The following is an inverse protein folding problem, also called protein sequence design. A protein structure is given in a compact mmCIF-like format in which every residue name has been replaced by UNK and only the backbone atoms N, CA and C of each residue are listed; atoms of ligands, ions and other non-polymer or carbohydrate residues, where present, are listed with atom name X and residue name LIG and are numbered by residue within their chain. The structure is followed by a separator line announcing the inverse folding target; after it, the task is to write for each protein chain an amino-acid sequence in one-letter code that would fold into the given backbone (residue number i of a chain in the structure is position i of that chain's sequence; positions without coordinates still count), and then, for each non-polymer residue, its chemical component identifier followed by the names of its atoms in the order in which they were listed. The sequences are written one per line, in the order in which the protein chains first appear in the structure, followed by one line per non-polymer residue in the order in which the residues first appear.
data_IF_469959336936
#
_entry.id   IF_469959336936
#
_cell.length_a   1.000
_cell.length_b   1.000
_cell.length_c   1.000
_cell.angle_alpha   90.00
_cell.angle_beta   90.00
_cell.angle_gamma   90.00
#
_symmetry.space_group_name_H-M   'P 1'
#
loop_
_entity.id
_entity.type
_entity.pdbx_description
1 polymer ?
#
# COMPACT_ATOMS: atom_id res chain seq x y z
N UNK A 1 -0.95 -0.28 15.44
CA UNK A 1 -0.11 -0.77 14.44
C UNK A 1 -1.08 -1.72 13.36
N UNK A 2 -1.61 -2.74 14.12
CA UNK A 2 -2.85 -3.90 12.91
C UNK A 2 -3.74 -3.05 12.73
N UNK A 3 -4.72 -1.92 13.50
CA UNK A 3 -5.78 -1.22 13.08
C UNK A 3 -5.40 -0.40 11.73
N UNK A 4 -4.16 0.39 11.91
CA UNK A 4 -3.87 1.42 10.80
C UNK A 4 -3.34 0.58 9.98
N UNK A 5 -2.66 -0.76 9.44
CA UNK A 5 -2.42 -1.25 8.16
C UNK A 5 -3.49 -1.69 7.83
N UNK A 6 -4.76 -1.98 8.55
CA UNK A 6 -6.30 -2.42 7.76
C UNK A 6 -6.74 -1.08 6.93
N UNK A 7 -6.43 0.26 7.78
CA UNK A 7 -6.62 1.36 7.56
C UNK A 7 -6.63 2.24 6.40
N UNK A 8 -5.00 1.93 6.55
CA UNK A 8 -4.05 1.99 5.61
C UNK A 8 -4.57 1.29 3.52
N UNK A 9 -4.65 -0.41 3.95
CA UNK A 9 -5.08 -1.00 3.10
C UNK A 9 -6.69 -0.65 2.48
N UNK A 10 -7.66 -0.72 3.16
CA UNK A 10 -8.95 0.16 2.55
C UNK A 10 -8.60 1.68 1.73
N UNK A 11 -7.75 2.19 2.05
CA UNK A 11 -7.43 3.81 1.57
C UNK A 11 -6.67 3.13 0.07
N UNK A 12 -5.95 2.34 0.32
CA UNK A 12 -5.15 1.90 -1.13
C UNK A 12 -6.04 1.31 -2.08
N UNK A 13 -7.13 0.94 -1.67
CA UNK A 13 -8.35 0.19 -2.03
C UNK A 13 -9.13 1.08 -2.66
N UNK A 14 -9.73 1.85 -2.24
CA UNK A 14 -10.82 3.26 -2.49
C UNK A 14 -9.33 4.06 -3.63
N UNK A 15 -8.49 4.35 -3.35
CA UNK A 15 -7.85 4.99 -4.51
C UNK A 15 -7.44 4.19 -5.65
N UNK A 16 -7.52 3.15 -5.61
CA UNK A 16 -7.15 2.01 -6.92
C UNK A 16 -8.33 2.27 -7.53
N UNK A 17 -9.74 1.77 -6.97
CA UNK A 17 -11.00 1.92 -7.65
C UNK A 17 -11.57 3.15 -9.00
N UNK A 18 -10.41 3.78 -8.71
CA UNK A 18 -10.64 5.24 -10.06
C UNK A 18 -9.37 4.55 -10.87
N UNK A 19 -8.55 3.87 -10.81
CA UNK A 19 -7.39 3.48 -11.56
C UNK A 19 -7.60 1.78 -12.09
N UNK A 20 -7.63 1.32 -13.58
CA UNK A 20 -7.63 -0.19 -13.67
C UNK A 20 -6.21 -0.76 -13.31
N UNK A 21 -6.56 -1.84 -12.77
CA UNK A 21 -5.03 -2.88 -12.61
C UNK A 21 -4.84 -2.51 -11.29
N UNK A 22 -5.18 -1.25 -10.47
CA UNK A 22 -4.25 -0.88 -9.28
C UNK A 22 -4.53 -1.99 -8.02
N UNK A 23 -5.77 -2.28 -8.50
CA UNK A 23 -6.56 -3.13 -7.29
C UNK A 23 -5.67 -3.94 -7.13
N UNK A 24 -4.76 -5.17 -7.67
CA UNK A 24 -4.39 -6.78 -7.88
C UNK A 24 -2.79 -6.21 -7.20
N UNK A 25 -2.42 -4.98 -7.61
CA UNK A 25 -1.00 -4.63 -6.92
C UNK A 25 -1.41 -4.58 -5.34
N UNK A 26 -2.16 -3.80 -5.21
CA UNK A 26 -2.39 -3.57 -4.15
C UNK A 26 -2.78 -4.77 -2.98
N UNK A 27 -3.53 -5.84 -3.35
CA UNK A 27 -4.13 -6.85 -3.23
C UNK A 27 -2.57 -7.63 -2.90
N UNK A 28 -1.74 -8.12 -4.05
CA UNK A 28 -0.56 -8.55 -4.28
C UNK A 28 0.43 -7.82 -2.62
N UNK A 29 0.83 -6.69 -3.02
CA UNK A 29 2.20 -6.27 -2.01
C UNK A 29 1.50 -6.57 -0.34
N UNK A 30 0.26 -5.98 -0.12
CA UNK A 30 -0.48 -6.71 1.18
C UNK A 30 -0.08 -8.14 1.32
N UNK A 31 -0.43 -9.16 0.27
CA UNK A 31 -0.13 -10.45 0.71
C UNK A 31 1.37 -11.03 0.49
N UNK A 32 2.02 -10.59 0.47
CA UNK A 32 3.52 -10.61 0.36
C UNK A 32 4.60 -10.20 1.57
N UNK A 33 3.88 -8.95 2.40
CA UNK A 33 4.10 -8.96 3.62
C UNK A 33 2.99 -9.42 4.75
N UNK A 34 2.14 -10.06 4.26
CA UNK A 34 1.11 -11.00 5.24
C UNK A 34 1.75 -11.84 6.63
N UNK A 35 3.16 -12.73 6.13
CA UNK A 35 3.64 -13.17 6.85
C UNK A 35 4.82 -12.58 7.75
N UNK A 36 5.13 -11.26 7.74
CA UNK A 36 5.68 -10.72 8.52
C UNK A 36 5.22 -10.29 9.80
N UNK A 37 6.32 -11.54 10.88
CA UNK A 37 5.82 -11.37 12.30
C UNK A 37 5.80 -10.31 13.24
N UNK A 38 4.61 -10.11 14.12
CA UNK A 38 4.02 -9.16 14.74
C UNK A 38 5.44 -8.37 15.15
N UNK A 39 6.40 -9.15 15.64
CA UNK A 39 7.29 -9.00 16.66
C UNK A 39 8.66 -8.14 15.95
N UNK A 40 8.48 -8.36 14.63
CA UNK A 40 9.32 -7.30 13.45
C UNK A 40 8.36 -5.87 13.56
N UNK A 41 8.40 -5.06 14.73
CA UNK A 41 8.37 -3.47 14.70
C UNK A 41 8.49 -2.55 13.62
N UNK A 42 10.19 -2.47 13.98
CA UNK A 42 11.11 -1.57 12.70
C UNK A 42 10.39 -1.66 11.61
N UNK A 43 10.59 -3.26 11.03
CA UNK A 43 10.21 -3.51 8.91
C UNK A 43 8.73 -3.03 9.21
N UNK A 44 7.74 -3.42 9.97
CA UNK A 44 6.50 -3.21 10.25
C UNK A 44 6.16 -1.42 9.88
N UNK A 45 6.78 -0.56 10.43
CA UNK A 45 7.03 0.91 10.50
C UNK A 45 7.33 1.14 9.40
N UNK A 46 8.47 0.70 9.13
CA UNK A 46 9.19 0.84 7.75
C UNK A 46 8.13 1.00 6.48
N UNK A 47 7.54 -0.07 6.29
CA UNK A 47 6.80 -0.42 5.04
C UNK A 47 5.51 0.08 5.43
N UNK A 48 4.89 0.58 6.62
CA UNK A 48 3.98 1.32 6.63
C UNK A 48 4.23 2.80 6.12
N UNK A 49 5.23 3.49 6.44
CA UNK A 49 5.66 4.93 6.19
C UNK A 49 5.74 4.86 4.46
N UNK A 50 6.36 3.77 3.78
CA UNK A 50 6.00 3.58 2.51
C UNK A 50 5.21 3.18 1.92
N UNK A 51 3.98 2.40 2.67
CA UNK A 51 2.80 2.54 2.29
C UNK A 51 1.89 3.52 2.27
N UNK A 52 2.45 4.62 3.65
CA UNK A 52 1.82 5.58 3.03
C UNK A 52 1.91 6.73 2.01
N UNK A 53 3.02 6.99 1.53
CA UNK A 53 3.88 7.29 0.66
C UNK A 53 3.24 7.37 -1.00
N UNK A 54 3.33 5.55 -1.01
CA UNK A 54 2.90 5.18 -2.61
C UNK A 54 0.98 5.98 -2.40
N UNK A 55 0.27 5.53 -0.71
CA UNK A 55 -0.67 6.09 -1.37
C UNK A 55 -1.59 7.40 -1.36
N UNK A 56 -0.30 8.43 -1.03
CA UNK A 56 -0.29 9.73 -1.17
C UNK A 56 -0.44 9.82 -2.77
N UNK A 57 0.50 8.93 -3.22
CA UNK A 57 0.67 9.08 -4.58
C UNK A 57 -0.61 8.79 -5.53
N UNK A 58 -0.77 7.26 -4.94
CA UNK A 58 -2.22 7.17 -5.97
C UNK A 58 -3.29 7.79 -5.77
N UNK A 59 -3.47 8.80 -4.52
CA UNK A 59 -4.70 9.91 -4.67
C UNK A 59 -4.32 11.02 -5.16
N UNK A 60 -2.92 11.23 -5.77
CA UNK A 60 -2.90 12.63 -6.76
C UNK A 60 -3.36 12.26 -8.03
N UNK A 61 -4.25 12.90 -8.26
CA UNK A 61 -4.71 13.20 -9.78
C UNK A 61 -3.92 13.48 -10.69
N UNK A 62 -2.64 14.18 -10.70
CA UNK A 62 -1.43 14.00 -11.84
C UNK A 62 -0.34 12.83 -11.80
N UNK A 63 -1.20 12.00 -11.03
CA UNK A 63 -0.31 10.92 -11.04
C UNK A 63 -1.28 9.84 -11.76
N UNK A 64 -0.81 9.72 -12.99
CA UNK A 64 -1.41 9.11 -14.59
C UNK A 64 -1.12 7.34 -14.75
N UNK A 65 0.65 7.56 -14.56
CA UNK A 65 1.23 6.46 -14.42
C UNK A 65 1.53 5.56 -13.39
N UNK A 66 1.37 4.61 -12.71
CA UNK A 66 2.14 3.81 -11.53
C UNK A 66 3.76 4.02 -11.99
N UNK A 67 4.74 4.72 -11.63
CA UNK A 67 5.63 4.97 -12.06
C UNK A 67 6.07 3.39 -10.73
N UNK A 68 6.60 2.60 -11.47
CA UNK A 68 6.68 0.90 -11.75
C UNK A 68 6.84 0.90 -9.56
N UNK A 69 6.18 0.43 -8.77
CA UNK A 69 6.46 -0.05 -7.40
C UNK A 69 6.97 -1.49 -8.28
N UNK A 70 8.06 -1.57 -8.46
CA UNK A 70 9.25 -2.94 -8.87
C UNK A 70 10.43 -2.37 -8.66
N UNK A 71 11.02 -3.66 -7.47
CA UNK A 71 12.31 -3.68 -7.21
C UNK A 71 12.81 -2.82 -6.21
#
# INVERSE_FOLDING_TARGET
MQLEVLRMYKQCLRAAEKKPGFRDNVKNEFRKNASIPKTEVLRLEHLMRQGWRKLQMMQDPFVDGMGRFQK
#
